data_IF_553271526779
#
_entry.id   IF_553271526779
#
_cell.length_a   1.000
_cell.length_b   1.000
_cell.length_c   1.000
_cell.angle_alpha   90.00
_cell.angle_beta   90.00
_cell.angle_gamma   90.00
#
_symmetry.space_group_name_H-M   'P 1'
#
loop_
_entity.id
_entity.type
_entity.pdbx_description
1 polymer ?
#
# COMPACT_ATOMS: atom_id res chain seq x y z
N UNK A 1 -8.20 14.67 7.32
CA UNK A 1 -8.01 13.07 6.76
C UNK A 1 -8.50 12.09 7.93
N UNK A 2 -9.02 10.42 7.28
CA UNK A 2 -9.63 10.21 8.79
C UNK A 2 -8.17 9.39 9.57
N UNK A 3 -7.37 9.14 9.11
CA UNK A 3 -6.42 8.17 9.42
C UNK A 3 -5.23 9.65 10.50
N UNK A 4 -5.80 10.73 10.49
CA UNK A 4 -5.25 11.28 11.26
C UNK A 4 -6.04 11.78 11.81
N UNK A 5 -6.91 12.24 12.39
CA UNK A 5 -8.51 12.07 13.35
C UNK A 5 -7.98 11.37 14.96
N UNK A 6 -8.27 11.87 16.04
CA UNK A 6 -8.00 11.27 17.09
C UNK A 6 -9.28 10.34 17.82
N UNK A 7 -8.70 8.98 17.99
CA UNK A 7 -9.81 8.22 18.00
C UNK A 7 -10.04 8.05 19.08
N UNK A 8 -11.77 8.49 20.15
CA UNK A 8 -12.33 9.11 20.84
C UNK A 8 -12.44 7.72 22.02
N UNK A 9 -12.41 6.37 21.40
CA UNK A 9 -12.02 5.59 22.00
C UNK A 9 -10.90 5.52 23.13
N UNK A 10 -10.00 5.54 22.26
CA UNK A 10 -8.85 5.68 22.89
C UNK A 10 -7.82 6.76 23.79
N UNK A 11 -9.15 7.95 23.69
CA UNK A 11 -9.01 9.61 24.19
C UNK A 11 -7.61 9.04 25.66
N UNK A 12 -8.55 8.38 26.45
CA UNK A 12 -7.86 7.91 27.80
C UNK A 12 -6.53 6.70 27.76
N UNK A 13 -5.62 6.61 26.87
CA UNK A 13 -5.30 4.93 26.92
C UNK A 13 -3.55 4.99 27.36
N UNK A 14 -3.17 6.44 27.90
CA UNK A 14 -2.40 6.63 28.53
C UNK A 14 -2.85 6.91 30.37
N UNK A 15 -3.70 6.80 30.81
CA UNK A 15 -4.38 6.52 31.99
C UNK A 15 -4.90 5.53 32.32
N UNK A 16 -4.87 4.17 31.57
CA UNK A 16 -5.57 2.77 31.83
C UNK A 16 -4.84 2.03 32.00
N UNK A 17 -4.85 0.86 32.74
CA UNK A 17 -4.86 -0.49 32.86
C UNK A 17 -4.10 -1.01 31.83
N UNK A 18 -2.66 -1.91 32.03
CA UNK A 18 -1.89 -2.53 30.14
C UNK A 18 -3.01 -3.57 30.10
N UNK A 19 -4.28 -4.11 30.76
CA UNK A 19 -5.27 -5.05 29.68
C UNK A 19 -6.64 -4.02 29.40
N UNK A 20 -6.88 -3.07 30.01
CA UNK A 20 -7.46 -2.15 29.27
C UNK A 20 -7.60 -2.05 27.87
N UNK A 21 -5.58 -1.06 28.03
CA UNK A 21 -4.90 -0.94 26.58
C UNK A 21 -4.81 -2.04 25.34
N UNK A 22 -4.68 -3.08 26.25
CA UNK A 22 -4.99 -4.20 25.43
C UNK A 22 -6.14 -4.91 24.57
N UNK A 23 -7.24 -4.36 25.74
CA UNK A 23 -8.81 -4.28 25.02
C UNK A 23 -8.80 -3.75 23.83
N UNK A 24 -8.31 -1.97 23.81
CA UNK A 24 -9.00 -1.03 23.38
C UNK A 24 -8.46 -1.73 21.76
N UNK A 25 -7.05 -1.73 21.83
CA UNK A 25 -6.56 -2.13 20.35
C UNK A 25 -6.88 -3.55 19.79
N UNK A 26 -7.28 -4.84 20.54
CA UNK A 26 -8.19 -5.78 20.10
C UNK A 26 -9.30 -5.25 19.15
N UNK A 27 -10.17 -4.33 20.47
CA UNK A 27 -11.26 -4.02 19.77
C UNK A 27 -11.32 -3.21 18.46
N UNK A 28 -10.57 -2.47 18.50
CA UNK A 28 -9.78 -1.41 17.01
C UNK A 28 -9.68 -2.72 15.67
N UNK A 29 -8.76 -3.49 16.62
CA UNK A 29 -8.50 -4.78 15.20
C UNK A 29 -9.50 -5.56 14.65
N UNK A 30 -10.67 -5.79 15.74
CA UNK A 30 -11.56 -6.64 15.34
C UNK A 30 -12.12 -5.97 14.21
N UNK A 31 -12.46 -4.85 14.06
CA UNK A 31 -13.18 -4.11 12.88
C UNK A 31 -12.41 -4.26 11.27
N UNK A 32 -11.61 -4.52 11.52
CA UNK A 32 -10.62 -4.19 10.16
C UNK A 32 -11.32 -5.98 9.19
N UNK A 33 -11.73 -6.77 9.52
CA UNK A 33 -12.23 -7.90 8.95
C UNK A 33 -13.52 -7.53 7.97
N UNK A 34 -14.24 -6.98 9.02
CA UNK A 34 -15.45 -6.43 8.49
C UNK A 34 -15.35 -5.74 7.38
N UNK A 35 -14.60 -4.66 7.46
CA UNK A 35 -14.13 -3.52 6.75
C UNK A 35 -13.98 -4.08 5.58
N UNK A 36 -12.77 -5.10 5.27
CA UNK A 36 -11.80 -5.76 4.45
C UNK A 36 -13.28 -6.61 3.63
N UNK A 37 -14.30 -7.45 4.32
CA UNK A 37 -15.23 -7.95 3.62
C UNK A 37 -15.70 -7.29 2.96
N UNK A 38 -16.51 -6.07 2.93
CA UNK A 38 -17.40 -5.47 2.09
C UNK A 38 -16.51 -4.58 0.97
N UNK A 39 -14.91 -4.66 1.15
CA UNK A 39 -14.18 -4.71 -0.09
C UNK A 39 -13.93 -5.56 -0.61
N UNK A 40 -14.19 -6.97 -0.54
CA UNK A 40 -14.21 -8.28 -1.54
C UNK A 40 -14.46 -7.96 -3.13
N UNK A 41 -15.48 -7.07 -3.12
CA UNK A 41 -15.65 -7.22 -4.81
C UNK A 41 -14.87 -6.19 -5.22
N UNK A 42 -13.77 -4.90 -4.90
CA UNK A 42 -13.12 -4.27 -5.35
C UNK A 42 -11.77 -5.05 -5.43
N UNK A 43 -11.50 -5.87 -4.32
CA UNK A 43 -10.14 -6.76 -4.51
C UNK A 43 -10.39 -7.69 -5.83
N UNK A 44 -11.54 -8.38 -5.37
CA UNK A 44 -11.61 -9.02 -6.78
C UNK A 44 -11.17 -8.43 -7.84
N UNK A 45 -12.09 -7.89 -8.37
CA UNK A 45 -11.40 -6.91 -9.66
C UNK A 45 -9.78 -6.77 -9.72
N UNK A 46 -9.08 -6.23 -8.65
CA UNK A 46 -8.14 -5.67 -8.80
C UNK A 46 -7.01 -7.18 -8.83
N UNK A 47 -7.24 -8.01 -8.41
CA UNK A 47 -6.37 -9.38 -8.49
C UNK A 47 -6.85 -10.04 -9.71
N UNK A 48 -8.31 -10.00 -10.53
CA UNK A 48 -8.32 -10.62 -11.48
C UNK A 48 -7.47 -9.55 -12.65
N UNK A 49 -7.00 -8.10 -12.68
CA UNK A 49 -6.27 -7.75 -13.43
C UNK A 49 -4.73 -8.18 -13.18
N UNK A 50 -4.23 -8.31 -11.76
CA UNK A 50 -3.13 -8.90 -11.44
C UNK A 50 -3.07 -10.47 -12.57
N UNK A 51 -4.09 -11.54 -12.42
CA UNK A 51 -3.65 -12.63 -12.57
C UNK A 51 -3.61 -12.53 -14.19
N UNK A 52 -4.32 -11.93 -14.72
CA UNK A 52 -4.37 -11.28 -16.20
C UNK A 52 -3.27 -10.95 -16.96
N UNK A 53 -2.51 -10.27 -16.30
CA UNK A 53 -1.04 -9.34 -16.42
C UNK A 53 -0.09 -10.39 -16.31
N UNK A 54 -0.10 -11.41 -15.40
CA UNK A 54 0.62 -12.22 -15.26
C UNK A 54 0.84 -13.14 -16.13
N UNK A 55 -0.56 -13.88 -16.62
CA UNK A 55 -0.90 -14.77 -17.36
C UNK A 55 -0.35 -14.73 -18.96
N UNK A 56 -0.09 -13.21 -18.85
CA UNK A 56 0.22 -12.21 -20.10
C UNK A 56 1.65 -12.40 -20.20
N UNK A 57 2.66 -13.10 -19.25
CA UNK A 57 4.10 -12.45 -18.66
C UNK A 57 4.57 -11.03 -18.67
N UNK A 58 3.56 -10.27 -17.80
CA UNK A 58 3.43 -9.47 -17.03
C UNK A 58 4.29 -9.52 -15.50
N UNK A 59 4.03 -8.49 -15.00
CA UNK A 59 4.47 -8.62 -13.28
C UNK A 59 3.82 -7.49 -12.68
N UNK A 60 3.90 -8.27 -11.11
CA UNK A 60 3.00 -7.23 -10.23
C UNK A 60 4.14 -6.38 -9.63
N UNK A 61 4.08 -5.13 -9.02
CA UNK A 61 4.86 -4.10 -8.57
C UNK A 61 4.11 -3.32 -7.55
N UNK A 62 4.65 -3.87 -6.36
CA UNK A 62 3.95 -2.66 -5.06
C UNK A 62 5.04 -1.64 -5.26
N UNK A 63 4.38 -0.47 -4.58
CA UNK A 63 4.95 0.79 -4.51
C UNK A 63 4.88 1.40 -2.80
N UNK A 64 5.44 1.59 -2.38
CA UNK A 64 5.28 2.54 -0.76
C UNK A 64 6.17 3.28 -0.14
N UNK A 65 5.65 3.79 0.77
CA UNK A 65 6.56 4.36 2.00
C UNK A 65 6.76 4.63 3.09
N UNK A 66 7.38 3.69 4.01
CA UNK A 66 7.42 3.96 4.88
C UNK A 66 7.03 2.26 5.46
N UNK A 67 6.24 2.11 6.46
CA UNK A 67 5.53 1.20 7.03
C UNK A 67 4.99 0.25 5.76
N UNK A 68 3.74 1.21 4.67
CA UNK A 68 3.14 0.64 3.69
C UNK A 68 4.29 -0.05 2.60
N UNK A 69 5.60 0.50 2.50
CA UNK A 69 6.37 0.00 1.73
C UNK A 69 7.29 -1.36 1.93
N UNK A 70 7.27 -1.42 3.55
CA UNK A 70 8.00 -2.34 4.48
C UNK A 70 6.98 -3.74 4.33
N UNK A 71 5.60 -3.06 4.58
CA UNK A 71 4.64 -4.13 4.33
C UNK A 71 4.76 -4.99 2.61
N UNK A 72 4.65 -4.00 1.60
CA UNK A 72 4.95 -4.24 0.06
C UNK A 72 6.25 -5.51 -0.24
N UNK A 73 7.60 -4.99 0.35
CA UNK A 73 8.49 -5.68 0.44
C UNK A 73 8.22 -7.06 1.43
N UNK A 74 7.80 -7.18 2.29
CA UNK A 74 7.73 -8.77 3.34
C UNK A 74 6.88 -9.37 2.02
N UNK A 75 5.67 -9.23 2.01
CA UNK A 75 4.94 -9.67 1.01
C UNK A 75 5.48 -10.49 -0.54
N UNK A 76 5.81 -9.52 -0.83
CA UNK A 76 6.76 -9.74 -2.38
C UNK A 76 7.91 -10.86 -2.15
N UNK A 77 8.57 -10.69 -0.69
CA UNK A 77 9.87 -11.61 -0.81
C UNK A 77 9.24 -13.06 -0.11
N UNK A 78 8.04 -12.80 0.45
CA UNK A 78 7.36 -13.95 0.64
C UNK A 78 6.71 -15.12 -0.81
N UNK A 79 6.21 -14.45 -1.29
CA UNK A 79 5.84 -15.57 -2.82
C UNK A 79 6.38 -16.40 -3.08
N UNK A 80 8.03 -16.15 -3.31
CA UNK A 80 8.95 -17.23 -4.19
C UNK A 80 8.70 -18.31 -3.14
N UNK A 81 9.13 -18.55 -1.71
CA UNK A 81 9.22 -19.64 -0.60
C UNK A 81 7.60 -20.07 -0.60
N UNK A 82 6.82 -19.40 -0.64
CA UNK A 82 5.65 -19.62 0.00
C UNK A 82 5.01 -20.48 -1.15
N UNK A 83 4.74 -19.85 -2.36
CA UNK A 83 3.91 -20.26 -3.61
C UNK A 83 5.12 -20.65 -4.94
N UNK A 84 6.29 -20.87 -4.38
CA UNK A 84 7.18 -21.20 -5.76
C UNK A 84 7.34 -20.20 -6.86
N UNK A 85 6.44 -18.94 -6.62
CA UNK A 85 6.15 -18.10 -7.40
C UNK A 85 8.22 -17.99 -8.24
N UNK A 86 8.20 -16.72 -9.61
CA UNK A 86 9.22 -16.60 -10.03
C UNK A 86 9.34 -15.16 -9.17
N UNK A 87 10.54 -15.38 -8.54
CA UNK A 87 11.04 -13.72 -8.10
C UNK A 87 11.00 -12.46 -9.04
N UNK A 88 11.04 -12.40 -9.84
CA UNK A 88 10.48 -11.74 -11.23
C UNK A 88 8.96 -10.92 -10.91
N UNK A 89 7.97 -12.32 -10.61
CA UNK A 89 6.85 -12.36 -11.13
C UNK A 89 6.02 -10.61 -9.79
N UNK A 90 6.50 -11.00 -8.57
CA UNK A 90 6.23 -10.02 -8.05
C UNK A 90 7.16 -8.92 -7.59
N UNK A 91 6.81 -8.07 -7.19
CA UNK A 91 8.38 -7.29 -6.77
C UNK A 91 7.53 -5.78 -6.16
N UNK A 92 8.61 -5.26 -5.06
CA UNK A 92 8.49 -4.03 -4.51
C UNK A 92 9.16 -3.11 -4.74
N UNK A 93 8.82 -1.90 -4.32
CA UNK A 93 9.08 -0.51 -4.55
C UNK A 93 9.21 0.05 -3.33
N UNK A 94 10.16 0.41 -2.47
CA UNK A 94 9.95 1.44 -1.26
C UNK A 94 10.67 2.48 -1.29
N UNK A 95 10.26 3.60 -0.87
CA UNK A 95 10.68 5.58 -0.96
C UNK A 95 11.89 5.03 0.18
N UNK A 96 13.22 5.62 -0.35
CA UNK A 96 14.39 5.26 0.13
C UNK A 96 14.98 4.38 0.05
N UNK A 97 14.52 2.97 -0.77
CA UNK A 97 15.03 1.81 -1.51
C UNK A 97 15.51 0.99 0.11
N UNK A 98 16.45 -0.13 -0.62
CA UNK A 98 17.03 -0.76 0.79
C UNK A 98 17.20 -0.60 1.84
N UNK A 99 17.68 0.48 2.27
CA UNK A 99 17.66 1.21 3.28
C UNK A 99 16.48 1.40 4.28
N UNK A 100 15.35 1.58 3.52
CA UNK A 100 14.52 2.11 4.47
C UNK A 100 13.49 1.25 4.47
N UNK A 101 13.94 0.06 4.03
CA UNK A 101 13.23 -1.13 4.77
C UNK A 101 13.27 -1.41 6.34
N UNK A 102 15.10 -1.06 6.62
CA UNK A 102 15.53 -1.37 8.41
C UNK A 102 15.81 -0.23 9.20
N UNK A 103 15.73 0.98 8.39
CA UNK A 103 15.85 1.87 9.39
C UNK A 103 14.65 3.03 8.62
N UNK A 104 14.01 3.93 9.82
CA UNK A 104 13.67 5.04 9.50
C UNK A 104 14.23 6.10 8.52
N UNK A 105 13.04 6.38 7.16
CA UNK A 105 14.19 7.30 6.05
C UNK A 105 13.18 8.54 6.48
N UNK A 106 12.79 9.25 6.97
CA UNK A 106 12.02 10.65 6.74
C UNK A 106 12.29 11.46 5.32
N UNK A 107 11.59 12.03 4.75
CA UNK A 107 11.69 13.00 3.31
C UNK A 107 11.72 12.12 2.38
N UNK A 108 11.95 10.76 2.71
CA UNK A 108 11.75 9.82 1.31
C UNK A 108 10.65 9.88 0.38
N UNK A 109 9.57 9.91 1.16
CA UNK A 109 8.56 9.96 0.49
C UNK A 109 7.66 11.09 -0.19
N UNK A 110 8.47 12.16 0.47
CA UNK A 110 7.89 13.73 -0.91
C UNK A 110 8.75 13.71 -2.07
N UNK A 111 9.62 12.82 -2.44
CA UNK A 111 10.57 12.60 -3.40
C UNK A 111 10.15 12.21 -4.71
N UNK A 112 9.18 12.87 -5.44
CA UNK A 112 8.84 12.55 -6.64
C UNK A 112 9.86 12.05 -8.11
N UNK A 113 10.92 13.22 -7.92
CA UNK A 113 12.13 12.53 -8.54
C UNK A 113 12.69 11.24 -8.16
N UNK A 114 12.75 10.84 -7.20
CA UNK A 114 13.22 9.75 -6.53
C UNK A 114 12.48 8.75 -7.25
N UNK A 115 11.36 8.88 -6.78
CA UNK A 115 10.01 8.10 -7.55
C UNK A 115 10.23 7.83 -9.29
N UNK A 116 10.31 8.89 -9.99
CA UNK A 116 10.71 8.71 -11.54
C UNK A 116 11.95 7.50 -11.75
N UNK A 117 13.11 8.12 -10.83
CA UNK A 117 14.56 6.71 -11.05
C UNK A 117 14.13 5.75 -10.39
N UNK A 118 13.54 5.36 -9.36
CA UNK A 118 13.25 4.10 -9.15
C UNK A 118 11.90 3.32 -10.10
N UNK A 119 11.14 4.21 -10.60
CA UNK A 119 10.50 3.21 -11.97
C UNK A 119 11.34 3.08 -12.83
N UNK A 120 11.70 3.77 -13.52
CA UNK A 120 12.81 3.86 -14.36
C UNK A 120 13.93 2.57 -14.33
N UNK A 121 14.34 2.41 -13.17
CA UNK A 121 15.56 1.34 -12.28
C UNK A 121 14.80 0.02 -12.76
N UNK A 122 13.12 -0.33 -12.57
CA UNK A 122 12.38 -1.31 -12.50
C UNK A 122 12.51 -2.07 -13.17
N UNK A 123 12.39 -1.84 -14.97
CA UNK A 123 12.21 -2.14 -16.07
C UNK A 123 10.92 -2.31 -16.37
N UNK A 124 9.62 -1.60 -15.76
CA UNK A 124 8.23 -1.94 -16.26
C UNK A 124 7.89 -1.68 -17.54
N UNK A 125 6.83 -2.54 -17.75
CA UNK A 125 6.38 -2.16 -19.33
C UNK A 125 4.89 -2.00 -19.43
N UNK A 126 4.40 -2.29 -20.44
CA UNK A 126 3.08 -1.90 -20.84
C UNK A 126 2.47 -3.33 -20.66
N UNK A 127 1.20 -3.49 -19.53
CA UNK A 127 0.52 -5.28 -19.22
C UNK A 127 0.92 -5.32 -18.11
N UNK A 128 2.09 -4.78 -17.23
CA UNK A 128 2.43 -4.93 -15.94
C UNK A 128 1.20 -4.35 -14.73
N UNK A 129 1.27 -4.94 -14.00
CA UNK A 129 0.41 -4.27 -12.39
C UNK A 129 0.81 -3.60 -11.56
N UNK A 130 0.58 -2.28 -11.46
CA UNK A 130 1.48 -1.29 -10.47
C UNK A 130 0.77 -1.29 -9.23
N UNK A 131 0.76 -1.54 -7.92
CA UNK A 131 -0.13 -1.31 -6.95
C UNK A 131 0.24 -0.25 -5.63
N UNK A 132 0.11 0.90 -5.64
CA UNK A 132 0.55 1.80 -5.05
C UNK A 132 0.00 1.53 -3.44
N UNK A 133 0.26 1.72 -2.13
CA UNK A 133 0.35 1.18 -0.86
C UNK A 133 0.87 2.61 -0.03
N UNK A 134 -0.15 3.07 0.35
CA UNK A 134 -0.30 4.33 1.60
C UNK A 134 -1.09 4.77 2.46
N UNK A 135 -1.54 4.63 3.30
CA UNK A 135 -2.63 4.65 4.69
C UNK A 135 -3.23 6.50 4.25
N UNK A 136 -2.22 7.40 4.62
CA UNK A 136 -2.87 8.25 3.76
C UNK A 136 -3.34 8.57 2.76
N UNK A 137 -2.49 8.24 1.30
CA UNK A 137 -3.31 8.28 0.07
C UNK A 137 -2.84 9.01 -0.78
N UNK A 138 -1.53 9.95 0.44
CA UNK A 138 -1.52 10.76 -0.48
C UNK A 138 0.26 11.40 -0.48
N UNK A 139 0.88 10.45 -0.35
CA UNK A 139 2.70 10.40 -0.53
C UNK A 139 2.80 10.66 -1.81
N UNK A 140 3.78 11.60 -2.23
CA UNK A 140 4.31 12.37 -3.52
C UNK A 140 5.09 11.33 -4.10
N UNK A 141 5.84 10.71 -2.87
CA UNK A 141 6.33 9.33 -4.62
C UNK A 141 5.79 8.74 -4.95
N UNK A 142 4.55 8.05 -3.95
CA UNK A 142 4.49 6.76 -4.50
C UNK A 142 3.22 7.34 -6.03
N UNK A 143 2.35 8.75 -5.81
CA UNK A 143 1.17 9.09 -6.50
C UNK A 143 2.37 9.12 -7.73
N UNK A 144 3.75 9.79 -7.63
CA UNK A 144 4.93 9.81 -8.88
C UNK A 144 4.45 8.85 -9.90
N UNK A 145 5.33 7.74 -8.56
CA UNK A 145 5.19 6.27 -8.96
C UNK A 145 4.23 5.46 -10.26
N UNK A 146 2.99 5.95 -9.35
CA UNK A 146 1.60 5.26 -10.13
C UNK A 146 1.24 6.25 -11.52
N UNK A 147 2.23 7.75 -11.27
CA UNK A 147 1.86 8.55 -12.49
C UNK A 147 2.38 8.22 -13.61
N UNK A 148 4.01 7.39 -13.30
CA UNK A 148 4.80 6.72 -14.43
C UNK A 148 4.47 5.56 -14.74
N UNK A 149 3.76 4.54 -14.16
CA UNK A 149 3.00 3.42 -14.87
C UNK A 149 1.88 4.17 -15.54
N UNK A 150 0.85 4.67 -15.26
CA UNK A 150 0.04 4.64 -15.74
C UNK A 150 0.15 5.36 -17.11
N UNK A 151 1.01 6.08 -17.39
CA UNK A 151 1.55 6.85 -18.80
C UNK A 151 2.46 5.91 -19.14
N UNK A 152 2.54 4.62 -18.74
CA UNK A 152 3.57 3.77 -19.56
C UNK A 152 2.78 2.21 -19.72
N UNK A 153 0.98 2.55 -19.63
CA UNK A 153 0.29 1.72 -19.83
C UNK A 153 0.14 0.46 -18.96
N UNK A 154 0.55 0.38 -17.59
CA UNK A 154 0.01 -0.70 -16.97
C UNK A 154 -1.59 -0.39 -16.35
N UNK A 155 -1.69 -0.93 -15.69
CA UNK A 155 -3.21 -0.73 -14.62
C UNK A 155 -2.35 -0.89 -13.41
N UNK A 156 -3.24 0.11 -13.11
CA UNK A 156 -2.61 0.88 -11.56
C UNK A 156 -3.78 0.73 -10.84
N UNK A 157 -3.14 -0.15 -9.56
CA UNK A 157 -4.45 -0.40 -8.25
C UNK A 157 -3.93 0.98 -6.98
N UNK A 158 -4.49 1.20 -5.96
CA UNK A 158 -4.19 1.87 -5.00
C UNK A 158 -4.86 1.18 -3.98
N UNK A 159 -4.28 1.20 -2.73
CA UNK A 159 -4.78 0.94 -1.87
C UNK A 159 -4.43 1.54 -0.60
N UNK A 160 -5.85 2.15 0.19
CA UNK A 160 -5.09 3.51 0.70
C UNK A 160 -6.57 3.18 2.13
N UNK A 161 -6.60 4.29 2.68
CA UNK A 161 -7.04 4.34 4.48
C UNK A 161 -8.23 5.45 4.29
N UNK A 162 -7.90 6.16 3.25
CA UNK A 162 -8.92 7.82 3.11
C UNK A 162 -9.53 7.57 1.45
N UNK A 163 -10.88 8.49 1.63
CA UNK A 163 -11.17 8.81 0.49
C UNK A 163 -11.04 10.05 0.18
N UNK A 164 -10.95 10.20 -1.70
CA UNK A 164 -10.43 11.26 -2.07
C UNK A 164 -8.86 11.42 -2.39
N UNK A 165 -8.12 10.70 -2.25
CA UNK A 165 -7.05 10.78 -2.11
C UNK A 165 -6.20 11.55 -3.78
N UNK A 166 -5.09 11.44 -3.63
CA UNK A 166 -4.33 11.64 -4.82
C UNK A 166 -4.52 10.02 -5.56
N UNK A 167 -3.45 9.54 -4.72
CA UNK A 167 -3.71 7.90 -4.94
C UNK A 167 -5.02 7.59 -6.09
N UNK A 168 -6.13 7.60 -5.18
CA UNK A 168 -7.33 7.70 -5.96
C UNK A 168 -7.51 8.05 -7.35
N UNK A 169 -6.93 9.65 -7.61
CA UNK A 169 -7.01 10.62 -8.96
C UNK A 169 -6.16 9.41 -9.89
N UNK A 170 -5.10 8.44 -9.50
CA UNK A 170 -4.15 8.25 -10.61
C UNK A 170 -4.92 6.55 -11.06
N UNK A 171 -5.53 5.93 -9.99
CA UNK A 171 -5.62 4.43 -10.05
C UNK A 171 -6.56 3.77 -10.86
N UNK A 172 -6.76 3.15 -11.80
CA UNK A 172 -7.43 2.21 -12.17
C UNK A 172 -8.86 1.45 -11.29
N UNK A 173 -7.93 0.90 -10.19
CA UNK A 173 -8.89 0.91 -9.08
C UNK A 173 -8.46 1.41 -7.92
N UNK A 174 -9.31 1.90 -6.84
CA UNK A 174 -8.92 2.04 -5.48
C UNK A 174 -9.79 1.21 -4.13
N UNK A 175 -9.07 0.32 -3.45
CA UNK A 175 -9.20 -0.35 -2.44
C UNK A 175 -9.14 0.83 -1.52
N UNK A 176 -10.67 1.54 -0.95
CA UNK A 176 -10.47 2.61 0.42
C UNK A 176 -11.14 1.78 1.21
N UNK A 177 -10.18 1.08 2.16
CA UNK A 177 -10.31 0.55 3.81
C UNK A 177 -10.10 1.51 5.01
N UNK A 178 -11.73 2.10 5.01
CA UNK A 178 -11.63 2.93 5.96
C UNK A 178 -11.57 2.33 7.78
N UNK A 179 -9.90 1.65 7.78
CA UNK A 179 -9.80 0.96 9.34
C UNK A 179 -9.91 1.85 10.22
N UNK A 180 -10.52 2.85 10.21
CA UNK A 180 -10.36 3.77 11.33
C UNK A 180 -9.79 4.75 11.65
N UNK A 181 -9.65 5.65 12.84
CA UNK A 181 -8.79 6.75 13.30
C UNK A 181 -7.58 6.70 14.12
N UNK A 182 -6.44 7.32 14.00
CA UNK A 182 -5.09 7.27 14.96
C UNK A 182 -5.83 6.72 16.11
N UNK A 183 -4.76 5.86 17.02
CA UNK A 183 -4.99 5.88 18.39
C UNK A 183 -4.55 7.55 19.06
N UNK A 184 -4.83 7.71 20.00
CA UNK A 184 -4.20 8.63 20.88
C UNK A 184 -3.21 8.60 21.61
#
# INVERSE_FOLDING_TARGET
MNTESVNEKTALISESSTADVLYMINDEDALVPAIVRGLIPKISLLVDEAVKAVANGGKIVYCGAGTSGRLAVADAAECPPTYGADPEMISAVIAGGIKAIVNASEGCEDSEKAAKEAFASKNIKKGDVVIGISASGNAPFVVAFMKEAKNKGCFVGAIVNNEGTKMAEVADITIESLTGRRGG
#
